data_IF_720779325410
#
_entry.id   IF_720779325410
#
_cell.length_a   1.000
_cell.length_b   1.000
_cell.length_c   1.000
_cell.angle_alpha   90.00
_cell.angle_beta   90.00
_cell.angle_gamma   90.00
#
_symmetry.space_group_name_H-M   'P 1'
#
loop_
_entity.id
_entity.type
_entity.pdbx_description
1 polymer ?
#
# COMPACT_ATOMS: atom_id res chain seq x y z
N UNK A 1 -23.79 5.43 -18.92
CA UNK A 1 -22.00 5.41 -18.68
C UNK A 1 -21.90 6.62 -19.58
N UNK A 2 -21.55 7.60 -18.89
CA UNK A 2 -21.33 9.29 -19.43
C UNK A 2 -19.65 8.58 -20.27
N UNK A 3 -19.70 8.98 -21.49
CA UNK A 3 -18.01 8.35 -22.10
C UNK A 3 -17.05 9.23 -21.99
N UNK A 4 -17.51 10.56 -21.34
CA UNK A 4 -16.09 11.32 -20.49
C UNK A 4 -15.23 10.84 -19.32
N UNK A 5 -15.85 9.40 -18.77
CA UNK A 5 -14.86 8.64 -17.79
C UNK A 5 -14.28 7.71 -18.60
N UNK A 6 -14.27 7.63 -19.56
CA UNK A 6 -13.28 6.20 -20.56
C UNK A 6 -12.41 7.20 -21.29
N UNK A 7 -12.67 8.65 -21.11
CA UNK A 7 -11.64 9.29 -21.66
C UNK A 7 -10.50 10.01 -21.25
N UNK A 8 -10.60 10.10 -19.73
CA UNK A 8 -10.32 10.53 -18.79
C UNK A 8 -8.83 8.92 -18.17
N UNK A 9 -9.54 7.98 -18.49
CA UNK A 9 -8.90 6.94 -18.10
C UNK A 9 -7.80 6.21 -19.02
N UNK A 10 -7.99 6.53 -20.40
CA UNK A 10 -7.35 6.77 -21.78
C UNK A 10 -6.06 7.76 -21.73
N UNK A 11 -6.16 8.93 -20.86
CA UNK A 11 -5.17 10.35 -21.29
C UNK A 11 -4.52 9.55 -20.12
N UNK A 12 -4.29 9.33 -18.89
CA UNK A 12 -3.70 8.47 -18.16
C UNK A 12 -2.73 7.61 -18.34
N UNK A 13 -2.95 7.01 -19.49
CA UNK A 13 -1.95 6.30 -19.93
C UNK A 13 -1.47 6.11 -21.12
N UNK A 14 -1.92 7.42 -22.04
CA UNK A 14 -1.25 8.03 -23.00
C UNK A 14 0.12 8.87 -22.59
N UNK A 15 1.28 8.70 -22.06
CA UNK A 15 2.08 9.41 -21.97
C UNK A 15 3.22 9.13 -23.09
N UNK A 16 3.74 9.88 -24.11
CA UNK A 16 4.50 9.48 -24.68
C UNK A 16 5.34 9.14 -24.12
N UNK A 17 6.28 7.70 -24.56
CA UNK A 17 7.49 7.53 -24.53
C UNK A 17 8.36 8.28 -25.55
N UNK A 18 8.83 9.44 -24.95
CA UNK A 18 9.76 10.31 -25.31
C UNK A 18 11.28 10.09 -24.54
N UNK A 19 12.15 9.00 -25.38
CA UNK A 19 12.98 9.04 -24.39
C UNK A 19 13.83 10.41 -24.18
N UNK A 20 13.54 11.35 -23.85
CA UNK A 20 14.43 12.40 -23.26
C UNK A 20 15.85 11.74 -23.06
N UNK A 21 16.78 12.12 -24.01
CA UNK A 21 18.10 12.40 -23.22
C UNK A 21 18.14 12.77 -21.87
N UNK A 22 18.89 12.09 -21.17
CA UNK A 22 18.88 12.43 -19.74
C UNK A 22 20.05 13.22 -19.57
N UNK A 23 19.33 14.21 -19.37
CA UNK A 23 20.09 15.56 -18.57
C UNK A 23 20.11 15.11 -17.09
N UNK A 24 21.37 14.67 -16.69
CA UNK A 24 21.07 14.22 -15.27
C UNK A 24 21.29 15.32 -13.98
N UNK A 25 19.96 15.72 -13.66
CA UNK A 25 19.71 16.97 -12.73
C UNK A 25 20.25 16.62 -11.78
N UNK A 26 20.67 16.75 -10.88
CA UNK A 26 21.81 17.02 -10.16
C UNK A 26 21.03 16.64 -8.63
N UNK A 27 19.61 16.70 -8.53
CA UNK A 27 18.85 17.00 -7.57
C UNK A 27 18.17 15.32 -7.44
N UNK A 28 18.17 14.87 -8.62
CA UNK A 28 17.24 13.44 -8.93
C UNK A 28 17.79 12.44 -7.78
N UNK A 29 17.19 12.56 -6.93
CA UNK A 29 17.85 10.77 -5.47
C UNK A 29 16.55 10.11 -5.44
N UNK A 30 16.48 9.33 -6.01
CA UNK A 30 15.35 7.79 -5.88
C UNK A 30 15.63 7.23 -4.20
N UNK A 31 14.93 7.81 -3.85
CA UNK A 31 14.46 6.85 -2.17
C UNK A 31 14.28 5.53 -2.40
N UNK A 32 15.13 4.58 -2.63
CA UNK A 32 15.00 3.31 -2.85
C UNK A 32 15.16 2.52 -1.16
N UNK A 33 15.02 2.99 -0.33
CA UNK A 33 14.89 2.44 1.04
C UNK A 33 13.89 2.77 2.23
N UNK A 34 12.68 3.04 1.43
CA UNK A 34 11.43 3.27 1.96
C UNK A 34 10.66 1.95 2.91
N UNK A 35 9.94 1.80 4.14
CA UNK A 35 8.70 0.72 4.14
C UNK A 35 8.04 0.63 2.92
N UNK A 36 8.03 -0.63 2.33
CA UNK A 36 6.92 -1.46 1.71
C UNK A 36 5.36 -1.56 2.88
N UNK A 37 4.16 -1.33 2.80
CA UNK A 37 3.50 -1.95 2.91
C UNK A 37 2.50 -2.68 2.17
N UNK A 38 1.59 -3.25 2.71
CA UNK A 38 0.73 -4.10 1.67
C UNK A 38 -0.54 -3.01 1.56
N UNK A 39 -1.52 -3.16 0.44
CA UNK A 39 -2.18 -2.04 -0.29
C UNK A 39 -3.24 -2.41 0.01
N UNK A 40 -3.57 -0.50 0.82
CA UNK A 40 -4.83 -0.25 1.02
C UNK A 40 -5.71 -0.91 0.59
N UNK A 41 -6.39 -1.09 -0.82
CA UNK A 41 -7.07 -1.55 -1.12
C UNK A 41 -6.92 -3.60 -1.03
N UNK A 42 -6.43 -4.19 -0.73
CA UNK A 42 -5.97 -5.38 -0.15
C UNK A 42 -6.52 -5.37 1.76
N UNK A 43 -6.42 -4.59 2.37
CA UNK A 43 -7.27 -4.09 3.11
C UNK A 43 -8.74 -4.12 3.58
N UNK A 44 -9.16 -3.18 2.63
CA UNK A 44 -10.20 -3.48 2.73
C UNK A 44 -11.19 -4.79 1.96
N UNK A 45 -10.48 -5.23 1.13
CA UNK A 45 -10.62 -6.70 0.50
C UNK A 45 -10.36 -7.93 2.02
N UNK A 46 -9.49 -7.56 3.12
CA UNK A 46 -9.42 -8.28 4.12
C UNK A 46 -8.44 -9.51 3.78
N UNK A 47 -7.77 -9.03 2.67
CA UNK A 47 -6.64 -10.18 2.21
C UNK A 47 -5.05 -10.24 3.00
N UNK A 48 -5.12 -9.29 3.52
CA UNK A 48 -3.62 -8.70 4.26
C UNK A 48 -3.09 -10.14 5.47
N UNK A 49 -2.21 -9.82 5.76
CA UNK A 49 -1.92 -10.80 7.31
C UNK A 49 -2.29 -10.27 8.21
N UNK A 50 -2.18 -8.90 8.08
CA UNK A 50 -2.26 -7.99 9.15
C UNK A 50 -3.34 -7.05 8.97
N UNK A 51 -4.46 -6.94 9.46
CA UNK A 51 -5.42 -5.55 9.06
C UNK A 51 -5.36 -4.20 9.18
N UNK A 52 -4.03 -4.11 9.85
CA UNK A 52 -3.44 -2.92 10.46
C UNK A 52 -2.43 -3.11 10.17
N UNK A 53 -2.07 -1.97 9.43
CA UNK A 53 -0.64 -1.51 8.79
C UNK A 53 -0.25 -0.38 9.22
N UNK A 54 1.06 -0.69 9.27
CA UNK A 54 2.09 0.70 9.55
C UNK A 54 1.85 1.34 8.55
N UNK A 55 2.21 2.78 8.91
CA UNK A 55 3.08 3.87 7.90
C UNK A 55 3.53 3.86 6.78
N UNK A 56 3.81 4.04 5.91
CA UNK A 56 4.82 3.89 5.05
C UNK A 56 4.91 4.78 3.70
N UNK A 57 5.63 5.08 3.12
CA UNK A 57 5.77 5.33 1.90
C UNK A 57 6.09 4.73 1.00
N UNK A 58 5.16 4.95 -0.21
CA UNK A 58 6.01 4.54 -1.68
C UNK A 58 6.13 5.66 -2.78
N UNK A 59 6.94 5.61 -2.44
CA UNK A 59 7.33 7.05 -3.79
C UNK A 59 7.69 6.21 -5.22
N UNK A 60 7.41 4.87 -5.41
CA UNK A 60 7.77 4.10 -6.64
C UNK A 60 5.98 3.49 -6.87
N UNK A 61 5.80 2.99 -8.03
CA UNK A 61 5.08 1.72 -8.27
C UNK A 61 5.07 0.56 -7.61
N UNK A 62 4.08 0.16 -7.33
CA UNK A 62 3.81 -1.44 -6.38
C UNK A 62 2.77 -2.02 -6.40
N UNK A 63 3.16 -3.74 -6.87
CA UNK A 63 2.47 -4.42 -7.17
C UNK A 63 2.49 -5.38 -6.04
N UNK A 64 1.32 -5.87 -5.44
CA UNK A 64 0.89 -6.73 -4.06
C UNK A 64 0.18 -7.73 -4.47
N UNK A 65 0.76 -9.51 -4.21
CA UNK A 65 0.05 -10.49 -4.74
C UNK A 65 0.13 -11.67 -2.65
N UNK A 66 -1.28 -11.51 -2.66
CA UNK A 66 -2.03 -12.39 -1.78
C UNK A 66 -2.58 -13.54 -1.91
N UNK A 67 -1.91 -15.09 -1.20
CA UNK A 67 -2.45 -15.67 -1.32
C UNK A 67 -3.41 -16.29 0.37
N UNK A 68 -4.57 -16.80 0.39
CA UNK A 68 -5.45 -17.03 1.47
C UNK A 68 -5.65 -18.56 1.16
N UNK A 69 -5.60 -19.10 2.27
CA UNK A 69 -6.48 -20.72 2.91
C UNK A 69 -5.33 -21.78 1.52
N UNK A 70 -4.11 -21.48 1.10
CA UNK A 70 -3.05 -22.00 1.11
C UNK A 70 -3.27 -22.60 -0.69
N UNK A 71 -3.86 -21.47 -1.45
CA UNK A 71 -4.60 -21.41 -2.45
C UNK A 71 -3.81 -20.55 -3.06
N UNK A 72 -3.05 -20.70 -4.52
CA UNK A 72 -2.43 -19.78 -5.43
C UNK A 72 -3.62 -19.20 -5.73
N UNK A 73 -4.63 -18.26 -6.00
CA UNK A 73 -5.31 -17.30 -6.57
C UNK A 73 -4.39 -16.05 -6.77
N UNK A 74 -4.98 -15.93 -7.96
CA UNK A 74 -4.46 -14.41 -8.17
C UNK A 74 -4.86 -13.28 -7.78
N UNK A 75 -5.01 -13.11 -6.61
CA UNK A 75 -4.94 -11.56 -5.77
C UNK A 75 -3.83 -10.89 -5.75
N UNK A 76 -4.13 -9.89 -7.03
CA UNK A 76 -3.24 -8.45 -7.22
C UNK A 76 -3.82 -7.08 -6.98
N UNK A 77 -2.80 -6.53 -6.54
CA UNK A 77 -3.23 -5.27 -5.96
C UNK A 77 -1.99 -4.39 -6.75
N UNK A 78 -2.41 -2.93 -7.41
CA UNK A 78 -1.63 -1.93 -7.97
C UNK A 78 -1.33 -0.95 -7.15
N UNK A 79 -0.47 -0.14 -6.71
CA UNK A 79 -0.43 0.91 -5.90
C UNK A 79 0.53 1.76 -6.52
N UNK A 80 -0.13 3.22 -6.45
CA UNK A 80 1.15 4.74 -6.66
C UNK A 80 0.43 5.74 -6.19
N UNK A 81 1.73 6.23 -6.12
CA UNK A 81 1.67 7.99 -5.71
C UNK A 81 1.37 8.92 -6.77
N UNK A 82 0.32 9.47 -7.35
CA UNK A 82 -0.09 10.11 -8.52
C UNK A 82 0.27 11.45 -7.97
N UNK A 83 0.21 11.93 -7.16
CA UNK A 83 0.64 13.63 -7.35
C UNK A 83 2.54 13.55 -7.15
N UNK A 84 3.07 12.23 -6.41
CA UNK A 84 4.48 12.42 -6.68
C UNK A 84 4.92 12.17 -7.62
N UNK A 85 4.08 11.31 -8.63
CA UNK A 85 4.61 10.92 -9.99
C UNK A 85 4.30 12.15 -11.59
N UNK A 86 3.23 12.89 -11.18
CA UNK A 86 2.80 13.76 -12.21
C UNK A 86 3.89 15.04 -11.66
N UNK A 87 3.39 15.58 -10.34
CA UNK A 87 3.72 16.87 -9.69
C UNK A 87 5.60 16.82 -9.41
N UNK A 88 5.63 15.99 -8.96
CA UNK A 88 7.31 16.22 -8.41
C UNK A 88 8.44 15.34 -9.52
N UNK A 89 7.57 15.18 -10.69
CA UNK A 89 8.44 14.17 -11.66
C UNK A 89 9.16 12.66 -11.19
N UNK A 90 8.84 12.11 -10.18
CA UNK A 90 9.50 10.99 -9.29
C UNK A 90 10.09 11.12 -8.88
N UNK A 91 10.78 12.50 -8.39
CA UNK A 91 12.39 12.66 -8.26
C UNK A 91 12.80 13.94 -7.82
N UNK A 92 11.98 14.82 -7.81
CA UNK A 92 12.48 15.98 -7.73
C UNK A 92 12.18 16.36 -6.32
N UNK A 93 13.42 16.61 -5.59
CA UNK A 93 13.15 16.13 -4.55
C UNK A 93 13.54 18.17 -4.31
N UNK A 94 14.22 18.89 -4.54
CA UNK A 94 14.20 20.11 -3.87
C UNK A 94 13.08 21.21 -3.96
N UNK A 95 11.85 20.54 -5.52
CA UNK A 95 10.49 21.10 -5.33
C UNK A 95 9.93 20.75 -3.59
N UNK A 96 10.03 19.04 -3.92
CA UNK A 96 9.48 18.65 -2.61
C UNK A 96 9.56 20.02 -1.26
N UNK A 97 10.60 19.59 -1.22
CA UNK A 97 11.30 20.19 0.14
C UNK A 97 11.03 21.56 0.40
N UNK A 98 11.07 22.45 -1.09
CA UNK A 98 10.32 23.57 -0.90
C UNK A 98 8.53 24.10 -1.08
N UNK A 99 8.14 22.98 -0.77
CA UNK A 99 6.62 22.76 -1.12
C UNK A 99 5.54 23.38 0.17
N UNK A 100 4.62 23.09 0.61
CA UNK A 100 4.24 23.61 1.47
C UNK A 100 3.93 22.63 1.89
N UNK A 101 3.23 22.60 3.50
CA UNK A 101 3.17 21.31 4.14
C UNK A 101 1.81 20.42 3.35
N UNK A 102 0.59 21.16 2.75
CA UNK A 102 -0.24 21.19 1.79
C UNK A 102 0.06 19.90 1.10
N UNK A 103 0.95 20.58 0.54
CA UNK A 103 1.28 19.83 -0.91
C UNK A 103 2.11 18.65 -0.09
N UNK A 104 2.87 18.75 0.05
CA UNK A 104 3.69 17.16 0.80
C UNK A 104 2.83 16.44 0.75
N UNK A 105 1.61 16.61 1.80
CA UNK A 105 0.87 15.66 2.04
C UNK A 105 -0.09 14.97 0.72
N UNK A 106 -0.14 16.01 -0.03
CA UNK A 106 -0.79 15.40 -1.18
C UNK A 106 0.28 14.22 -2.25
N UNK A 107 1.38 14.50 -2.06
CA UNK A 107 2.70 13.95 -2.28
C UNK A 107 2.63 12.44 -1.55
N UNK A 108 1.99 12.49 -0.43
CA UNK A 108 1.98 10.97 0.07
C UNK A 108 0.55 10.28 -0.05
N UNK A 109 -0.28 10.66 -0.72
CA UNK A 109 -1.38 10.32 -1.17
C UNK A 109 -1.45 9.38 -1.79
N UNK A 110 -2.05 7.96 -1.66
CA UNK A 110 -1.70 6.58 -1.95
C UNK A 110 -2.96 6.10 -2.92
N UNK A 111 -2.80 5.81 -3.97
CA UNK A 111 -4.34 5.06 -4.65
C UNK A 111 -3.83 3.65 -5.13
N UNK A 112 -4.68 2.80 -4.79
CA UNK A 112 -4.84 1.57 -4.90
C UNK A 112 -5.83 0.84 -5.83
N UNK A 113 -5.19 -0.12 -6.50
CA UNK A 113 -6.28 -0.68 -7.52
C UNK A 113 -6.06 -2.31 -7.12
N UNK A 114 -7.21 -3.23 -6.66
CA UNK A 114 -6.69 -4.55 -7.00
C UNK A 114 -8.06 -5.23 -7.26
N UNK A 115 -7.77 -6.83 -7.33
CA UNK A 115 -8.63 -7.81 -7.77
C UNK A 115 -7.94 -8.82 -6.70
N UNK A 116 -9.56 -9.64 -6.40
CA UNK A 116 -9.56 -10.79 -5.40
C UNK A 116 -10.32 -11.66 -5.69
N UNK A 117 -10.30 -12.73 -6.05
CA UNK A 117 -11.06 -14.01 -5.70
C UNK A 117 -11.62 -14.70 -4.79
N UNK A 118 -12.89 -14.66 -4.62
CA UNK A 118 -13.58 -15.20 -3.25
C UNK A 118 -13.42 -16.96 -3.60
N UNK A 119 -13.98 -17.70 -2.60
CA UNK A 119 -14.05 -18.74 -2.18
C UNK A 119 -15.20 -19.27 -2.98
N UNK A 120 -16.60 -18.33 -3.75
CA UNK A 120 -17.38 -19.08 -4.24
C UNK A 120 -16.60 -18.44 -5.98
N UNK A 121 -15.31 -18.16 -5.84
CA UNK A 121 -15.21 -18.06 -7.26
C UNK A 121 -15.60 -17.00 -7.99
N UNK A 122 -16.12 -16.50 -7.08
CA UNK A 122 -16.91 -14.08 -7.45
C UNK A 122 -15.30 -13.80 -7.24
N UNK A 123 -15.28 -12.77 -8.41
CA UNK A 123 -14.32 -12.16 -8.49
C UNK A 123 -14.47 -10.09 -7.96
N UNK A 124 -13.80 -10.26 -6.71
CA UNK A 124 -13.87 -8.27 -6.20
C UNK A 124 -12.84 -7.41 -6.99
N UNK A 125 -13.23 -6.67 -7.46
CA UNK A 125 -12.19 -5.18 -7.62
C UNK A 125 -12.95 -4.22 -6.70
N UNK A 126 -11.39 -3.63 -6.31
CA UNK A 126 -11.86 -2.56 -5.59
C UNK A 126 -10.94 -1.28 -5.26
N UNK A 127 -10.90 -0.32 -5.26
CA UNK A 127 -10.15 0.80 -5.16
C UNK A 127 -10.20 1.12 -4.14
N UNK A 128 -9.03 1.88 -3.08
CA UNK A 128 -8.78 2.30 -1.62
C UNK A 128 -7.66 3.84 -2.64
N UNK A 129 -8.08 4.91 -1.38
CA UNK A 129 -7.23 6.34 -1.41
C UNK A 129 -6.60 6.16 0.12
N UNK A 130 -5.41 6.03 0.32
CA UNK A 130 -5.09 6.52 1.83
C UNK A 130 -4.26 7.20 1.70
N UNK A 131 -4.35 8.43 2.73
CA UNK A 131 -3.56 9.71 3.00
C UNK A 131 -3.42 9.56 4.27
N UNK A 132 -1.74 10.69 4.40
CA UNK A 132 -1.01 10.25 6.30
C UNK A 132 -1.55 11.60 6.52
N UNK A 133 -2.11 11.83 7.88
CA UNK A 133 -2.94 13.12 8.35
C UNK A 133 -0.99 13.76 8.94
N UNK A 134 -0.51 13.01 10.11
CA UNK A 134 0.16 13.16 11.16
C UNK A 134 1.41 12.26 11.12
N UNK A 135 2.63 12.60 10.75
CA UNK A 135 3.97 11.54 10.50
C UNK A 135 4.99 12.44 11.31
N UNK A 136 5.47 11.41 12.29
CA UNK A 136 6.81 12.16 12.76
C UNK A 136 8.38 12.33 12.04
N UNK A 137 8.63 11.16 11.35
CA UNK A 137 9.44 11.74 10.61
C UNK A 137 9.59 11.50 8.97
N UNK A 138 9.55 12.16 8.09
CA UNK A 138 9.80 12.32 6.60
C UNK A 138 11.04 11.99 6.48
N UNK A 139 11.43 10.89 5.56
CA UNK A 139 12.47 10.59 5.36
C UNK A 139 13.25 11.67 4.28
N UNK A 140 12.26 11.90 2.82
CA UNK A 140 12.69 13.37 2.41
C UNK A 140 12.44 14.42 2.76
N UNK A 141 12.61 15.14 3.84
CA UNK A 141 13.11 16.13 4.87
C UNK A 141 13.89 16.14 5.82
N UNK A 142 14.81 14.54 5.60
CA UNK A 142 15.57 14.38 6.79
C UNK A 142 16.93 15.55 6.08
N UNK A 143 17.41 16.54 7.23
CA UNK A 143 18.10 17.36 6.76
C UNK A 143 19.96 16.70 6.90
N UNK A 144 19.80 15.93 7.69
CA UNK A 144 20.85 15.18 7.75
C UNK A 144 21.34 13.98 6.52
N UNK A 145 20.16 13.53 6.29
CA UNK A 145 20.74 12.83 4.74
C UNK A 145 20.91 13.93 3.22
N UNK A 146 20.04 15.14 3.52
CA UNK A 146 20.14 15.64 2.18
C UNK A 146 20.97 16.95 2.10
N UNK A 147 20.78 17.67 3.13
CA UNK A 147 21.10 18.73 3.23
C UNK A 147 22.97 18.70 3.64
N UNK A 148 23.29 17.44 4.13
CA UNK A 148 24.41 17.61 5.22
C UNK A 148 25.29 17.10 4.36
N UNK A 149 24.47 16.29 3.21
CA UNK A 149 25.26 15.42 2.30
C UNK A 149 25.57 16.20 1.19
N UNK A 150 24.36 16.98 0.37
CA UNK A 150 24.55 17.83 -0.17
C UNK A 150 25.61 18.97 -0.36
N UNK A 151 25.93 19.76 1.23
CA UNK A 151 27.04 20.67 1.49
C UNK A 151 28.42 20.18 1.19
N UNK A 152 28.43 18.74 2.01
CA UNK A 152 29.43 18.38 1.92
C UNK A 152 30.13 18.60 0.08
N UNK A 153 29.06 17.28 -0.44
CA UNK A 153 29.13 16.98 -2.29
C UNK A 153 29.71 18.00 -3.11
N UNK A 154 29.08 19.59 -2.30
CA UNK A 154 28.98 20.86 -2.90
C UNK A 154 30.53 21.62 -2.82
N UNK A 155 31.35 21.53 -1.68
CA UNK A 155 32.20 21.87 -1.26
C UNK A 155 33.66 21.09 -2.19
N UNK A 156 33.41 19.37 -1.99
CA UNK A 156 34.21 18.90 -2.24
C UNK A 156 34.29 19.60 -4.33
N UNK A 157 33.08 19.61 -4.72
CA UNK A 157 32.72 19.91 -6.16
C UNK A 157 34.00 21.37 -6.82
N UNK A 158 33.18 21.78 -6.00
CA UNK A 158 34.45 23.54 -5.70
C UNK A 158 36.11 23.44 -5.60
N UNK A 159 36.13 22.60 -4.76
CA UNK A 159 38.23 22.31 -4.33
C UNK A 159 38.39 21.64 -5.66
N UNK A 160 37.64 20.58 -6.21
CA UNK A 160 38.03 19.54 -7.56
C UNK A 160 38.04 20.59 -8.60
N UNK A 161 36.73 21.51 -9.26
CA UNK A 161 36.81 22.43 -9.95
C UNK A 161 38.38 23.77 -9.71
N UNK A 162 38.50 23.92 -8.86
CA UNK A 162 39.43 24.70 -8.58
C UNK A 162 40.83 24.22 -8.70
N UNK A 163 41.00 23.23 -7.90
CA UNK A 163 42.43 22.02 -8.29
C UNK A 163 42.27 22.23 -9.77
N UNK A 164 41.42 21.69 -10.66
CA UNK A 164 41.87 21.51 -12.30
C UNK A 164 41.79 23.24 -12.66
N UNK A 165 41.25 23.58 -12.25
CA UNK A 165 41.48 25.22 -12.92
C UNK A 165 43.23 25.27 -12.58
N UNK A 166 43.87 25.10 -12.02
CA UNK A 166 45.39 25.49 -10.89
C UNK A 166 46.02 24.37 -11.82
N UNK A 167 45.81 23.13 -12.27
CA UNK A 167 46.64 22.11 -13.23
C UNK A 167 46.41 22.52 -14.15
N UNK A 168 45.16 23.45 -15.08
CA UNK A 168 45.42 23.41 -16.12
C UNK A 168 46.46 24.83 -16.98
N UNK A 169 45.93 25.61 -15.44
CA UNK A 169 47.22 27.12 -15.55
C UNK A 169 48.61 26.47 -15.38
N UNK A 170 48.57 25.39 -14.57
CA UNK A 170 50.23 24.66 -14.55
C UNK A 170 50.49 24.46 -15.84
N UNK A 171 49.85 23.69 -16.17
CA UNK A 171 50.10 22.77 -17.61
C UNK A 171 50.74 23.67 -18.88
N UNK A 172 50.01 24.71 -19.00
CA UNK A 172 50.19 26.16 -19.97
C UNK A 172 51.04 26.92 -19.82
N UNK A 173 51.68 26.84 -18.14
CA UNK A 173 53.08 28.07 -18.23
C UNK A 173 53.97 26.79 -17.71
N UNK A 174 54.75 25.59 -17.57
CA UNK A 174 54.99 25.11 -17.70
C UNK A 174 55.86 24.44 -19.02
N UNK A 175 57.52 25.29 -19.03
CA UNK A 175 58.15 24.69 -20.36
C UNK A 175 59.05 23.70 -20.12
N UNK A 176 58.79 22.85 -18.92
CA UNK A 176 59.58 21.50 -18.51
C UNK A 176 58.57 20.33 -19.25
N UNK A 177 58.90 19.77 -20.45
CA UNK A 177 58.37 18.61 -20.99
C UNK A 177 58.56 17.30 -20.15
N UNK A 178 59.34 17.07 -19.28
CA UNK A 178 59.28 15.78 -18.47
C UNK A 178 58.45 15.86 -17.60
N UNK A 179 57.89 17.30 -17.01
CA UNK A 179 56.47 17.76 -15.85
C UNK A 179 55.58 17.38 -16.44
N UNK A 180 55.31 17.51 -18.14
CA UNK A 180 54.08 17.69 -18.67
C UNK A 180 52.96 16.29 -18.68
N UNK A 181 53.50 15.21 -18.79
CA UNK A 181 52.66 13.97 -18.59
C UNK A 181 51.93 13.98 -17.09
N UNK A 182 53.00 13.97 -15.84
CA UNK A 182 52.28 14.21 -14.55
C UNK A 182 51.26 15.27 -14.14
N UNK A 183 51.28 16.22 -14.94
CA UNK A 183 50.32 17.05 -14.49
C UNK A 183 49.37 16.79 -15.21
N UNK A 184 49.02 16.40 -16.85
CA UNK A 184 48.03 15.88 -17.46
C UNK A 184 47.49 14.44 -16.96
N UNK A 185 48.32 14.12 -15.94
CA UNK A 185 47.35 12.66 -15.31
C UNK A 185 46.72 12.96 -14.34
N UNK A 186 47.44 14.35 -13.23
CA UNK A 186 46.52 14.70 -12.52
C UNK A 186 45.46 15.42 -12.59
N UNK A 187 45.38 15.90 -14.02
CA UNK A 187 44.26 16.45 -14.48
C UNK A 187 42.86 15.40 -14.89
N UNK A 188 43.56 14.21 -15.76
CA UNK A 188 42.42 13.15 -15.73
C UNK A 188 41.77 12.73 -14.13
N UNK A 189 42.67 12.48 -13.77
CA UNK A 189 42.48 12.02 -12.30
C UNK A 189 41.28 12.65 -11.89
N UNK A 190 41.48 14.02 -11.89
CA UNK A 190 40.81 15.23 -11.22
C UNK A 190 39.69 15.25 -11.87
N UNK A 191 39.13 15.02 -12.94
CA UNK A 191 38.23 15.22 -14.38
C UNK A 191 37.32 13.90 -13.89
N UNK A 192 37.85 12.79 -12.83
CA UNK A 192 37.32 11.84 -13.17
C UNK A 192 36.76 11.75 -11.85
N UNK A 193 37.15 11.96 -10.66
CA UNK A 193 36.76 12.30 -10.00
C UNK A 193 36.03 13.02 -9.76
N UNK A 194 35.16 14.46 -10.47
CA UNK A 194 34.60 15.22 -10.96
C UNK A 194 33.22 14.35 -11.27
N UNK A 195 33.15 13.40 -12.68
CA UNK A 195 32.42 12.32 -13.26
C UNK A 195 31.93 11.66 -12.42
N UNK A 196 32.54 11.45 -11.46
CA UNK A 196 32.15 10.08 -10.50
C UNK A 196 31.46 10.83 -8.99
N UNK A 197 31.15 12.14 -9.08
CA UNK A 197 30.92 12.77 -7.81
C UNK A 197 29.47 12.55 -7.38
N UNK A 198 28.51 12.47 -8.35
CA UNK A 198 27.24 12.33 -8.60
C UNK A 198 26.86 11.33 -7.87
N UNK A 199 27.66 9.89 -8.09
CA UNK A 199 27.46 8.93 -8.25
C UNK A 199 27.68 8.62 -6.57
N UNK A 200 28.63 8.72 -6.17
CA UNK A 200 29.29 8.78 -5.05
C UNK A 200 28.48 9.74 -4.00
N UNK A 201 27.67 10.74 -3.85
CA UNK A 201 26.90 11.67 -2.97
C UNK A 201 25.28 10.41 -2.92
N UNK A 202 24.84 9.66 -4.46
CA UNK A 202 23.78 9.06 -4.41
C UNK A 202 24.03 7.86 -3.64
N UNK A 203 25.34 7.55 -3.88
CA UNK A 203 25.65 6.15 -3.23
C UNK A 203 25.46 6.23 -1.29
N UNK A 204 26.28 7.45 -0.92
CA UNK A 204 26.41 8.03 0.29
C UNK A 204 25.30 8.19 1.23
N UNK A 205 24.38 8.89 0.22
CA UNK A 205 22.53 9.41 0.67
C UNK A 205 21.67 8.04 0.85
N UNK A 206 22.17 7.23 -0.31
CA UNK A 206 21.01 5.58 -0.16
C UNK A 206 21.73 5.08 1.00
N UNK A 207 22.97 5.23 1.65
CA UNK A 207 23.88 4.09 2.29
C UNK A 207 23.33 4.84 4.08
N UNK A 208 23.28 6.42 4.17
CA UNK A 208 22.58 6.96 5.31
C UNK A 208 21.27 6.67 5.32
N UNK A 209 20.40 6.57 4.49
CA UNK A 209 18.93 6.21 3.91
C UNK A 209 18.32 5.35 4.85
N UNK A 210 19.36 3.80 4.73
CA UNK A 210 19.05 2.56 5.24
C UNK A 210 19.64 2.64 6.48
N UNK A 211 20.25 3.61 7.14
CA UNK A 211 20.06 3.41 8.31
C UNK A 211 19.49 4.55 9.33
N UNK A 212 19.20 5.47 8.62
CA UNK A 212 17.68 6.33 9.12
C UNK A 212 16.31 5.70 8.93
N UNK A 213 16.18 4.62 8.44
CA UNK A 213 15.01 3.95 8.05
C UNK A 213 14.98 2.73 8.83
N UNK A 214 16.18 2.40 9.27
CA UNK A 214 16.37 1.25 10.67
C UNK A 214 15.93 1.81 11.73
N UNK A 215 16.71 3.11 11.94
CA UNK A 215 16.64 3.97 13.07
C UNK A 215 15.07 4.64 13.44
N UNK A 216 14.37 4.80 12.28
CA UNK A 216 12.95 5.47 12.60
C UNK A 216 11.71 4.36 11.99
N UNK A 217 11.95 3.42 11.63
CA UNK A 217 11.19 1.84 11.28
C UNK A 217 9.66 2.17 11.74
N UNK A 218 9.71 2.53 13.31
CA UNK A 218 8.49 2.51 14.17
C UNK A 218 8.37 4.00 14.76
N UNK A 219 8.29 5.01 13.58
CA UNK A 219 7.87 6.08 13.66
C UNK A 219 6.34 6.69 13.92
N UNK A 220 6.11 7.70 14.78
CA UNK A 220 4.61 7.43 15.05
C UNK A 220 3.38 8.39 13.72
N UNK A 221 2.99 7.88 13.48
CA UNK A 221 2.13 8.30 12.34
C UNK A 221 0.43 8.48 12.79
N UNK A 222 0.08 8.90 11.76
CA UNK A 222 -2.01 8.72 11.75
C UNK A 222 -2.02 8.92 10.25
N UNK A 223 -2.73 8.30 9.84
CA UNK A 223 -2.92 7.80 8.52
C UNK A 223 -4.56 7.48 8.50
N UNK A 224 -5.30 8.37 7.44
CA UNK A 224 -6.89 8.26 6.90
C UNK A 224 -6.90 7.25 5.66
N UNK A 225 -7.77 6.42 5.35
CA UNK A 225 -8.08 5.38 4.02
C UNK A 225 -9.80 5.37 3.67
N UNK A 226 -10.26 5.55 2.66
CA UNK A 226 -11.19 4.84 2.25
C UNK A 226 -10.88 4.33 1.09
N UNK A 227 -12.13 3.09 1.11
CA UNK A 227 -12.00 2.78 -0.18
C UNK A 227 -13.38 1.80 -0.86
N UNK A 228 -13.69 1.61 -1.95
CA UNK A 228 -14.75 0.97 -2.56
C UNK A 228 -14.38 -0.91 -3.04
N UNK A 229 -15.53 -1.56 -2.71
CA UNK A 229 -15.16 -3.07 -3.33
C UNK A 229 -16.73 -3.15 -4.31
N UNK A 230 -16.52 -3.46 -5.57
CA UNK A 230 -17.30 -4.32 -5.83
C UNK A 230 -17.08 -5.83 -6.32
N UNK A 231 -18.36 -6.65 -6.60
CA UNK A 231 -18.26 -8.05 -6.88
C UNK A 231 -18.85 -8.47 -8.10
N UNK A 232 -18.03 -8.94 -8.44
CA UNK A 232 -18.73 -9.49 -10.18
C UNK A 232 -19.23 -11.22 -9.82
N UNK A 233 -19.63 -11.65 -10.32
CA UNK A 233 -20.21 -13.13 -10.42
C UNK A 233 -19.57 -13.59 -11.78
N UNK A 234 -18.75 -14.35 -11.56
CA UNK A 234 -18.35 -15.47 -12.81
C UNK A 234 -19.40 -16.45 -13.16
N UNK A 235 -19.43 -16.75 -14.72
CA UNK A 235 -19.98 -17.78 -15.09
C UNK A 235 -19.19 -18.86 -14.76
N UNK A 236 -19.71 -20.18 -15.36
CA UNK A 236 -19.38 -21.30 -15.14
C UNK A 236 -18.22 -22.05 -16.23
N UNK A 237 -18.21 -21.01 -17.16
CA UNK A 237 -16.90 -20.93 -18.34
C UNK A 237 -15.90 -20.50 -18.06
N UNK A 238 -15.90 -18.90 -16.76
CA UNK A 238 -14.25 -17.77 -16.55
C UNK A 238 -14.79 -17.14 -17.54
N UNK A 239 -15.44 -16.52 -18.08
CA UNK A 239 -15.59 -15.38 -18.79
C UNK A 239 -16.72 -14.38 -17.81
N UNK A 240 -15.88 -13.47 -17.92
CA UNK A 240 -16.90 -12.33 -17.30
C UNK A 240 -18.10 -12.13 -18.07
N UNK A 241 -18.78 -13.25 -18.01
CA UNK A 241 -20.31 -12.95 -18.44
C UNK A 241 -20.97 -11.77 -18.26
N UNK A 242 -21.11 -10.41 -19.09
CA UNK A 242 -21.93 -9.24 -18.66
C UNK A 242 -21.84 -8.78 -17.43
N UNK A 243 -21.01 -7.67 -17.41
CA UNK A 243 -20.72 -6.56 -16.13
C UNK A 243 -21.96 -7.02 -15.19
N UNK A 244 -23.07 -8.08 -15.16
CA UNK A 244 -23.87 -7.78 -13.94
C UNK A 244 -23.35 -7.13 -12.68
N UNK A 245 -23.10 -6.21 -12.87
CA UNK A 245 -23.00 -5.46 -11.15
C UNK A 245 -23.60 -6.42 -10.47
N UNK A 246 -23.11 -7.40 -9.81
CA UNK A 246 -23.92 -7.89 -8.60
C UNK A 246 -23.27 -7.01 -7.12
N UNK A 247 -24.30 -5.78 -7.51
CA UNK A 247 -23.86 -4.98 -6.09
C UNK A 247 -22.67 -4.38 -5.70
N UNK A 248 -22.47 -3.46 -5.22
CA UNK A 248 -22.25 -2.65 -4.31
C UNK A 248 -21.69 -3.36 -3.01
N UNK A 249 -20.30 -4.55 -2.83
CA UNK A 249 -20.49 -5.43 -2.02
C UNK A 249 -19.70 -4.06 -0.76
N UNK A 250 -19.21 -3.14 -0.55
CA UNK A 250 -18.18 -2.11 0.26
C UNK A 250 -17.85 -0.87 0.20
N UNK A 251 -18.26 0.26 0.73
CA UNK A 251 -17.63 1.22 1.25
C UNK A 251 -16.46 1.11 2.80
N UNK A 252 -15.87 1.27 2.87
CA UNK A 252 -14.88 1.60 4.02
C UNK A 252 -14.01 3.01 4.06
N UNK A 253 -14.07 3.07 5.49
CA UNK A 253 -13.50 4.74 5.87
C UNK A 253 -12.69 4.01 7.19
N UNK A 254 -11.32 4.46 7.16
CA UNK A 254 -10.50 3.71 8.18
C UNK A 254 -9.23 4.68 8.82
N UNK A 255 -9.24 4.55 9.83
CA UNK A 255 -7.85 5.54 10.70
C UNK A 255 -7.18 4.88 11.49
N UNK A 256 -5.66 4.99 11.03
CA UNK A 256 -4.79 4.07 11.80
C UNK A 256 -3.77 4.71 12.38
N UNK A 257 -3.41 4.71 13.75
CA UNK A 257 -2.63 5.60 14.55
C UNK A 257 -1.56 4.62 15.33
N UNK A 258 -0.26 5.00 14.59
CA UNK A 258 0.95 4.66 15.32
C UNK A 258 1.84 5.24 16.22
N UNK A 259 2.23 4.62 17.02
CA UNK A 259 3.38 5.34 18.31
C UNK A 259 4.85 4.27 18.45
N UNK A 260 5.78 5.01 18.15
CA UNK A 260 6.77 4.05 18.25
C UNK A 260 7.44 4.63 20.09
N UNK A 261 7.43 2.90 20.33
CA UNK A 261 7.96 3.08 22.00
C UNK A 261 9.52 2.28 21.65
N UNK A 262 10.56 3.23 21.96
CA UNK A 262 11.94 2.95 22.26
C UNK A 262 12.24 2.37 20.54
N UNK A 263 13.29 1.63 20.34
CA UNK A 263 13.85 1.19 18.93
C UNK A 263 12.92 -0.07 18.15
N UNK A 264 12.55 -0.37 19.25
CA UNK A 264 11.80 -1.88 18.34
C UNK A 264 10.64 -2.24 18.57
N UNK A 265 9.41 -1.51 19.13
CA UNK A 265 8.19 -1.82 19.85
C UNK A 265 7.01 -0.69 18.56
N UNK A 266 6.55 -0.84 17.87
CA UNK A 266 5.07 -0.19 17.27
C UNK A 266 3.88 -0.70 17.80
N UNK A 267 3.03 0.39 18.42
CA UNK A 267 2.02 0.20 18.98
C UNK A 267 0.86 1.04 17.46
N UNK A 268 0.01 0.21 16.84
CA UNK A 268 -1.16 0.41 16.44
C UNK A 268 -2.44 0.43 16.26
N UNK A 269 -3.29 1.21 16.47
CA UNK A 269 -4.24 1.34 16.48
C UNK A 269 -5.58 1.49 15.46
N UNK A 270 -6.50 0.66 15.20
CA UNK A 270 -7.39 0.95 14.02
C UNK A 270 -8.70 1.48 14.35
N UNK A 271 -9.44 1.88 13.47
CA UNK A 271 -10.40 2.33 13.61
C UNK A 271 -11.42 2.25 12.53
N UNK A 272 -12.09 1.20 11.73
CA UNK A 272 -12.90 1.04 10.38
C UNK A 272 -14.23 1.18 10.48
N UNK A 273 -14.99 1.65 9.74
CA UNK A 273 -16.45 1.49 9.41
C UNK A 273 -16.96 1.41 8.10
N UNK A 274 -17.33 -0.01 7.76
CA UNK A 274 -17.99 -0.54 6.51
C UNK A 274 -19.35 -0.40 6.26
N UNK A 275 -20.00 -0.01 4.91
CA UNK A 275 -21.22 -0.60 4.60
C UNK A 275 -20.96 -1.52 3.79
N UNK A 276 -21.90 -2.62 3.31
CA UNK A 276 -21.97 -3.76 2.27
C UNK A 276 -23.24 -4.00 2.48
N UNK A 277 -23.22 -4.60 1.29
CA UNK A 277 -24.61 -5.57 0.73
C UNK A 277 -24.18 -6.56 1.02
N UNK A 278 -25.11 -7.80 1.52
CA UNK A 278 -25.21 -9.17 1.64
C UNK A 278 -26.35 -9.56 0.80
N UNK A 279 -26.07 -10.56 -0.08
CA UNK A 279 -27.07 -11.54 -0.23
C UNK A 279 -27.62 -13.10 0.46
N UNK A 280 -28.47 -12.67 1.16
CA UNK A 280 -29.14 -13.79 1.90
C UNK A 280 -29.98 -14.85 0.80
N UNK A 281 -29.18 -16.31 0.92
CA UNK A 281 -29.85 -16.79 -0.04
C UNK A 281 -30.91 -17.91 0.95
N UNK A 282 -32.20 -18.14 0.66
CA UNK A 282 -33.11 -19.51 1.61
C UNK A 282 -33.90 -19.80 0.45
N UNK A 283 -34.57 -21.01 0.75
CA UNK A 283 -35.43 -22.02 0.05
C UNK A 283 -36.58 -21.63 0.80
N UNK A 284 -37.80 -21.68 0.03
CA UNK A 284 -39.56 -21.59 0.50
C UNK A 284 -39.71 -23.19 -0.39
N UNK A 285 -40.84 -23.31 0.81
CA UNK A 285 -41.72 -24.64 0.21
C UNK A 285 -43.34 -24.45 0.10
N UNK A 286 -43.70 -24.83 -1.16
CA UNK A 286 -45.12 -24.35 -1.11
C UNK A 286 -45.68 -25.96 -0.58
N UNK A 287 -46.78 -25.64 0.16
CA UNK A 287 -47.39 -26.27 1.56
C UNK A 287 -48.21 -27.10 0.46
N UNK A 288 -48.57 -26.46 -0.48
CA UNK A 288 -49.98 -27.19 -1.75
C UNK A 288 -48.96 -28.30 -2.85
N UNK A 289 -48.33 -27.96 -3.00
CA UNK A 289 -47.80 -28.62 -4.00
C UNK A 289 -45.90 -29.49 -3.26
N UNK A 290 -45.64 -29.06 -2.39
CA UNK A 290 -44.45 -29.57 -1.89
C UNK A 290 -42.84 -28.97 -2.38
N UNK A 291 -43.40 -28.44 -3.34
CA UNK A 291 -42.09 -28.22 -3.91
C UNK A 291 -41.32 -26.82 -3.25
N UNK A 292 -40.25 -27.27 -3.66
CA UNK A 292 -39.02 -26.16 -3.14
C UNK A 292 -38.76 -24.89 -4.30
N UNK A 293 -38.54 -23.80 -3.71
CA UNK A 293 -38.11 -22.71 -4.51
C UNK A 293 -36.38 -21.94 -3.90
N UNK A 294 -35.69 -21.46 -4.49
CA UNK A 294 -34.99 -20.69 -4.32
C UNK A 294 -35.44 -19.22 -4.45
N UNK A 295 -34.84 -18.22 -3.30
CA UNK A 295 -35.44 -17.19 -3.37
C UNK A 295 -33.89 -16.14 -2.63
N UNK A 296 -34.20 -15.12 -3.09
CA UNK A 296 -32.86 -14.39 -2.79
C UNK A 296 -33.22 -12.92 -1.80
N UNK A 297 -33.10 -12.71 -0.97
CA UNK A 297 -32.88 -11.21 -0.67
C UNK A 297 -31.26 -10.29 -0.05
N UNK A 298 -31.68 -9.09 -0.16
CA UNK A 298 -30.54 -7.99 0.03
C UNK A 298 -30.45 -7.62 1.40
N UNK A 299 -29.47 -7.56 2.33
CA UNK A 299 -29.47 -7.15 3.50
C UNK A 299 -28.67 -5.66 3.47
N UNK A 300 -28.96 -4.33 3.42
CA UNK A 300 -27.68 -3.54 3.70
C UNK A 300 -27.23 -3.61 5.55
N UNK A 301 -25.57 -3.89 5.40
CA UNK A 301 -25.27 -4.03 6.68
C UNK A 301 -24.55 -2.90 7.32
N UNK A 302 -23.90 -2.57 8.38
CA UNK A 302 -22.79 -1.91 9.12
C UNK A 302 -21.75 -2.74 9.41
N UNK A 303 -20.25 -2.55 9.16
CA UNK A 303 -19.44 -3.26 10.57
C UNK A 303 -18.37 -2.27 10.54
N UNK A 304 -18.58 -2.16 12.11
CA UNK A 304 -17.56 -1.22 12.85
C UNK A 304 -16.40 -2.11 13.14
N UNK A 305 -15.05 -2.05 13.13
CA UNK A 305 -14.02 -2.55 13.14
C UNK A 305 -13.08 -2.04 14.32
N UNK A 306 -12.90 -2.19 15.44
CA UNK A 306 -11.85 -1.66 16.36
C UNK A 306 -10.56 -2.54 16.33
N UNK A 307 -9.08 -2.45 16.31
CA UNK A 307 -8.00 -3.29 16.72
C UNK A 307 -7.01 -2.48 17.20
N UNK A 308 -6.43 -3.39 18.05
CA UNK A 308 -4.62 -2.93 18.14
C UNK A 308 -3.79 -4.08 17.60
N UNK A 309 -2.47 -3.62 17.15
CA UNK A 309 -1.52 -4.42 16.50
C UNK A 309 -0.51 -4.22 17.23
N UNK A 310 0.37 -4.65 18.41
CA UNK A 310 1.70 -4.55 18.86
C UNK A 310 2.99 -5.06 17.57
N UNK A 311 3.96 -4.33 17.33
CA UNK A 311 5.06 -4.85 16.39
C UNK A 311 5.84 -4.83 16.93
N UNK A 312 7.13 -6.26 16.62
CA UNK A 312 8.41 -5.93 17.80
C UNK A 312 9.10 -6.28 16.77
N UNK A 313 10.89 -5.59 16.66
CA UNK A 313 11.60 -5.84 15.57
C UNK A 313 12.56 -4.92 15.27
N UNK A 314 12.40 -4.64 13.42
CA UNK A 314 13.43 -3.45 13.21
C UNK A 314 12.70 -3.64 11.27
N UNK A 315 13.65 -2.89 10.33
CA UNK A 315 13.25 -2.41 9.47
C UNK A 315 13.25 -3.39 8.55
N UNK A 316 14.20 -4.83 8.74
CA UNK A 316 14.56 -6.06 8.27
C UNK A 316 13.24 -7.00 8.05
N UNK A 317 12.92 -6.83 9.63
CA UNK A 317 11.86 -8.38 10.16
C UNK A 317 11.35 -7.49 11.40
N UNK A 318 9.97 -7.82 11.13
CA UNK A 318 9.14 -7.87 12.52
C UNK A 318 8.46 -9.18 12.58
N UNK A 319 7.89 -8.91 14.34
CA UNK A 319 6.73 -10.16 14.72
C UNK A 319 5.68 -9.01 14.86
N UNK A 320 4.30 -9.60 14.53
CA UNK A 320 3.44 -8.90 15.27
C UNK A 320 2.58 -9.95 15.99
N UNK A 321 1.37 -9.15 16.62
CA UNK A 321 0.23 -10.17 17.73
C UNK A 321 -0.69 -8.58 17.25
N UNK A 322 -1.93 -8.71 16.49
CA UNK A 322 -2.84 -7.98 16.37
C UNK A 322 -4.02 -8.91 16.87
N UNK A 323 -5.19 -7.89 17.47
CA UNK A 323 -6.26 -7.95 17.99
C UNK A 323 -7.58 -7.18 17.13
N UNK A 324 -8.09 -7.80 16.97
CA UNK A 324 -9.60 -6.91 15.97
C UNK A 324 -11.12 -7.39 17.02
N UNK A 325 -11.81 -6.34 17.15
CA UNK A 325 -12.91 -6.73 17.37
C UNK A 325 -13.93 -6.23 16.54
N UNK A 326 -15.17 -7.00 15.84
CA UNK A 326 -16.18 -6.58 14.62
C UNK A 326 -17.19 -6.50 15.69
N UNK A 327 -18.47 -5.35 14.90
CA UNK A 327 -19.56 -5.06 16.03
C UNK A 327 -20.26 -4.88 14.49
N UNK A 328 -21.44 -6.17 14.00
CA UNK A 328 -22.22 -5.85 13.16
C UNK A 328 -23.20 -5.16 13.28
N UNK A 329 -23.91 -4.06 12.25
CA UNK A 329 -25.14 -3.58 12.81
C UNK A 329 -25.96 -3.93 11.49
N UNK A 330 -27.57 -4.01 11.47
CA UNK A 330 -28.50 -4.12 10.54
C UNK A 330 -29.03 -2.41 10.30
N UNK A 331 -28.71 -2.34 8.65
CA UNK A 331 -29.70 -1.14 8.24
C UNK A 331 -31.04 -1.63 7.76
N UNK A 332 -31.11 -2.29 6.90
CA UNK A 332 -31.97 -3.40 6.15
C UNK A 332 -33.32 -3.35 7.78
N UNK A 333 -34.22 -2.89 7.86
CA UNK A 333 -35.41 -3.14 9.14
C UNK A 333 -35.70 -4.39 8.65
N UNK A 334 -35.98 -5.17 10.08
CA UNK A 334 -36.07 -6.42 9.87
C UNK A 334 -37.25 -7.08 9.55
N UNK A 335 -38.52 -5.81 9.78
CA UNK A 335 -39.90 -5.32 9.11
C UNK A 335 -39.62 -6.27 7.50
N UNK A 336 -38.98 -5.62 6.73
CA UNK A 336 -38.01 -5.27 5.39
C UNK A 336 -37.86 -7.00 5.07
N UNK A 337 -37.55 -7.99 5.70
CA UNK A 337 -36.98 -9.38 5.61
C UNK A 337 -38.26 -10.08 6.15
N UNK A 338 -39.15 -10.16 6.76
CA UNK A 338 -40.17 -10.40 6.93
C UNK A 338 -40.60 -11.71 6.12
N UNK A 339 -40.62 -11.29 4.53
CA UNK A 339 -40.49 -12.12 3.67
C UNK A 339 -39.76 -13.00 3.39
N UNK A 340 -38.64 -12.95 3.82
CA UNK A 340 -37.57 -14.04 4.06
C UNK A 340 -37.44 -14.92 5.08
N UNK A 341 -38.31 -14.28 6.40
CA UNK A 341 -38.19 -15.34 7.55
C UNK A 341 -39.45 -15.68 7.17
N UNK A 342 -40.84 -15.00 7.20
CA UNK A 342 -42.34 -15.44 7.25
C UNK A 342 -42.21 -15.69 5.84
N UNK A 343 -42.09 -17.06 5.26
CA UNK A 343 -43.05 -17.09 4.34
C UNK A 343 -44.12 -16.12 4.03
N UNK A 344 -44.70 -16.17 2.82
CA UNK A 344 -46.17 -15.76 1.90
C UNK A 344 -47.26 -16.92 2.79
N UNK A 345 -48.03 -16.37 2.60
CA UNK A 345 -49.50 -17.69 3.20
C UNK A 345 -49.44 -18.62 1.86
N UNK A 346 -48.83 -20.28 2.98
CA UNK A 346 -48.79 -21.38 1.97
C UNK A 346 -47.51 -21.52 1.53
N UNK A 347 -46.88 -20.70 2.10
CA UNK A 347 -45.27 -21.43 2.06
C UNK A 347 -44.86 -21.13 3.27
N UNK A 348 -43.82 -22.23 3.28
CA UNK A 348 -42.94 -22.23 4.31
C UNK A 348 -41.42 -21.93 4.30
N UNK A 349 -40.67 -21.66 4.91
CA UNK A 349 -39.21 -21.35 4.87
C UNK A 349 -38.74 -22.91 5.69
N UNK A 350 -38.10 -23.49 4.40
CA UNK A 350 -37.37 -24.75 4.68
C UNK A 350 -35.83 -25.01 5.17
N UNK A 351 -35.48 -23.89 4.51
CA UNK A 351 -33.97 -23.78 4.57
C UNK A 351 -33.19 -22.49 4.70
N UNK A 352 -33.19 -21.72 6.08
CA UNK A 352 -32.28 -20.49 6.10
C UNK A 352 -30.36 -21.08 6.03
N UNK A 353 -30.23 -20.26 5.01
CA UNK A 353 -28.71 -21.08 4.96
C UNK A 353 -28.11 -19.73 5.66
N UNK A 354 -28.82 -18.84 6.08
CA UNK A 354 -28.13 -17.20 6.36
C UNK A 354 -28.20 -17.48 7.70
N UNK A 355 -27.12 -17.81 8.26
CA UNK A 355 -26.56 -17.33 9.75
C UNK A 355 -26.17 -16.22 9.81
N UNK A 356 -27.01 -15.17 9.44
CA UNK A 356 -26.55 -13.72 9.49
C UNK A 356 -26.64 -12.92 10.63
N UNK A 357 -26.86 -13.73 11.85
CA UNK A 357 -26.36 -13.17 13.04
C UNK A 357 -25.12 -13.97 13.73
N UNK A 358 -24.55 -14.59 12.91
CA UNK A 358 -23.24 -15.30 13.29
C UNK A 358 -22.29 -14.13 13.17
N UNK A 359 -21.71 -13.46 13.80
CA UNK A 359 -20.59 -12.70 14.17
C UNK A 359 -19.25 -13.48 14.70
N UNK A 360 -18.19 -13.26 13.95
CA UNK A 360 -17.04 -13.43 14.79
C UNK A 360 -16.59 -12.63 15.28
N UNK A 361 -16.64 -11.69 16.20
CA UNK A 361 -16.17 -10.70 16.86
C UNK A 361 -14.99 -10.46 17.04
N UNK A 362 -14.33 -11.74 17.54
CA UNK A 362 -12.77 -11.42 18.16
C UNK A 362 -12.00 -12.09 16.98
N UNK A 363 -11.07 -11.50 16.39
CA UNK A 363 -9.61 -11.98 15.66
C UNK A 363 -8.70 -11.97 16.32
N UNK A 364 -7.96 -12.88 16.66
CA UNK A 364 -6.55 -12.65 16.38
C UNK A 364 -5.32 -13.09 15.37
N UNK A 365 -4.44 -12.33 15.17
CA UNK A 365 -3.64 -12.75 14.30
C UNK A 365 -2.30 -12.42 14.52
N UNK A 366 -1.34 -13.68 14.40
CA UNK A 366 -0.04 -13.09 15.02
C UNK A 366 0.79 -13.95 13.47
N UNK A 367 2.04 -13.11 13.18
CA UNK A 367 2.70 -13.56 12.06
C UNK A 367 4.55 -12.32 11.87
N UNK A 368 4.38 -11.67 11.03
CA UNK A 368 5.71 -10.96 10.32
C UNK A 368 5.75 -10.24 9.23
N UNK A 369 6.72 -9.89 9.00
CA UNK A 369 7.28 -9.13 7.83
C UNK A 369 8.71 -9.42 7.31
N UNK A 370 8.94 -9.88 6.72
CA UNK A 370 10.55 -9.94 6.28
C UNK A 370 10.73 -9.28 4.38
N UNK A 371 11.48 -8.48 4.86
CA UNK A 371 12.10 -7.73 3.83
C UNK A 371 13.18 -8.38 3.01
N UNK A 372 12.95 -9.39 2.12
CA UNK A 372 13.92 -10.58 1.48
C UNK A 372 14.87 -9.60 0.45
N UNK A 373 14.51 -8.25 0.26
CA UNK A 373 15.41 -7.90 -0.92
C UNK A 373 14.97 -5.81 -0.59
N UNK A 374 15.78 -5.00 -1.50
CA UNK A 374 15.33 -3.39 -1.23
C UNK A 374 13.81 -2.98 -1.94
N UNK A 375 13.35 -4.19 -3.00
CA UNK A 375 12.22 -4.13 -3.15
C UNK A 375 10.78 -5.07 -3.18
N UNK A 376 11.46 -6.33 -2.24
CA UNK A 376 10.52 -6.61 -2.45
C UNK A 376 10.62 -7.58 -0.64
N UNK A 377 9.22 -7.65 -0.15
CA UNK A 377 8.81 -8.12 1.46
C UNK A 377 7.61 -9.04 1.07
N UNK A 378 8.17 -10.04 2.04
CA UNK A 378 6.75 -11.20 2.34
C UNK A 378 6.60 -10.86 3.80
N UNK A 379 4.74 -10.62 3.51
CA UNK A 379 4.10 -10.66 4.74
C UNK A 379 3.48 -11.98 4.92
N UNK A 380 3.51 -12.39 6.25
CA UNK A 380 3.01 -14.09 6.58
C UNK A 380 1.97 -13.92 8.00
N UNK A 381 1.10 -14.54 7.95
CA UNK A 381 0.85 -14.49 9.51
C UNK A 381 -1.08 -15.63 9.81
N UNK A 382 -1.27 -16.07 10.71
CA UNK A 382 -2.08 -16.77 10.86
C UNK A 382 -3.45 -15.96 11.83
N UNK A 383 -4.24 -15.76 11.36
CA UNK A 383 -5.80 -15.36 11.64
C UNK A 383 -6.36 -16.31 12.40
N UNK A 384 -6.61 -16.03 13.91
CA UNK A 384 -7.96 -17.10 14.72
C UNK A 384 -9.06 -16.03 14.80
N UNK A 385 -10.29 -16.97 14.44
CA UNK A 385 -11.51 -16.19 14.58
C UNK A 385 -12.19 -17.01 15.74
N UNK A 386 -13.08 -15.90 16.66
CA UNK A 386 -13.83 -17.12 18.09
C UNK A 386 -15.29 -16.32 18.04
N UNK A 387 -16.22 -16.63 18.45
CA UNK A 387 -17.21 -16.13 18.64
C UNK A 387 -17.09 -15.05 19.79
N UNK A 388 -18.59 -14.29 19.87
CA UNK A 388 -18.68 -13.61 21.21
C UNK A 388 -17.97 -14.53 22.39
N UNK A 389 -18.48 -15.71 22.72
CA UNK A 389 -18.00 -16.63 23.77
C UNK A 389 -16.83 -17.09 23.89
N UNK A 390 -15.71 -16.19 23.23
CA UNK A 390 -14.45 -16.79 22.71
C UNK A 390 -14.19 -18.10 22.68
N UNK A 391 -14.99 -18.91 22.00
CA UNK A 391 -15.43 -19.94 21.21
C UNK A 391 -14.39 -20.02 20.12
N UNK A 392 -12.79 -20.46 19.79
CA UNK A 392 -12.22 -20.71 18.48
C UNK A 392 -13.55 -21.49 17.64
N UNK A 393 -13.34 -20.69 16.27
CA UNK A 393 -14.07 -21.04 15.34
C UNK A 393 -13.06 -22.03 13.71
N UNK A 394 -12.07 -21.35 14.39
CA UNK A 394 -11.26 -21.72 13.04
C UNK A 394 -10.21 -20.97 12.45
N UNK A 395 -8.90 -20.78 11.98
CA UNK A 395 -7.45 -20.29 11.75
C UNK A 395 -7.65 -20.42 10.40
N UNK A 396 -6.92 -18.88 9.53
CA UNK A 396 -6.69 -18.75 8.20
C UNK A 396 -5.32 -18.43 8.39
N UNK A 397 -4.77 -18.94 7.24
CA UNK A 397 -3.02 -18.88 6.90
C UNK A 397 -3.09 -17.89 5.65
N UNK A 398 -2.86 -16.92 6.24
CA UNK A 398 -2.43 -15.33 5.00
C UNK A 398 -1.08 -15.61 4.50
N UNK A 399 -0.89 -14.96 3.26
CA UNK A 399 0.67 -14.74 3.27
C UNK A 399 0.36 -13.33 1.58
N UNK A 400 1.40 -12.56 1.38
CA UNK A 400 1.36 -11.69 0.61
C UNK A 400 3.26 -11.39 0.31
N UNK A 401 3.04 -11.00 -1.06
CA UNK A 401 4.38 -10.65 -1.21
C UNK A 401 3.98 -9.10 -2.07
N UNK A 402 4.72 -8.12 -1.29
CA UNK A 402 4.89 -6.24 -2.05
C UNK A 402 5.85 -6.36 -2.92
N UNK A 403 5.82 -6.04 -4.33
CA UNK A 403 6.96 -5.80 -5.08
C UNK A 403 7.01 -4.06 -5.43
N UNK A 404 8.26 -3.30 -5.07
CA UNK A 404 8.23 -1.80 -5.71
C UNK A 404 9.01 -2.17 -7.35
N UNK A 405 8.34 -2.06 -8.55
CA UNK A 405 8.49 -1.92 -9.40
C UNK A 405 9.28 -0.62 -9.89
N UNK A 406 10.26 -0.30 -10.46
CA UNK A 406 10.89 0.63 -11.13
C UNK A 406 10.74 1.31 -12.45
#
# INVERSE_FOLDING_TARGET
MHPLFLFCFIILFASPLFAQETQVSENRISPKEFTIPASPVFDVMGVTPSQINRTSDIKDFKVDWSFKNWRLNPNLAIQSQPFWELFYNRKDLSKYQSASKFMRKLAALDVSIGSVQDENNDRRIGFALKGNLLREYDPLMARELYVEIGEKFKQERVDLEEQLRTLRIQLDTISNIIAKPNIRSQIKATEEQLNTLNSRRNTEINENAKVFVSEHWNASALDFAFGKVYSYKTDSVGTLNSLRLNRNTAWSGWINGSVGIGKKWLLTGLIRNSWYEEELNFKIKDNNTGDEFDRKAIASNTLLTAGMNIRYGGSLYTFFLEFLYEKKGFKTPVEALNDVFSAPDGFTVTRSSVKWDVVHPNTLSFGGDWRISRSVILNYGMRCVFTNQWKFTGFNPVASIACMMR
#
